data_IF_880070521070
#
_entry.id   IF_880070521070
#
_cell.length_a   1.000
_cell.length_b   1.000
_cell.length_c   1.000
_cell.angle_alpha   90.00
_cell.angle_beta   90.00
_cell.angle_gamma   90.00
#
_symmetry.space_group_name_H-M   'P 1'
#
loop_
_entity.id
_entity.type
_entity.pdbx_description
1 polymer ?
#
# COMPACT_ATOMS: atom_id res chain seq x y z
N UNK A 1 -21.93 -42.68 20.86
CA UNK A 1 -22.46 -41.61 20.88
C UNK A 1 -22.77 -41.01 19.23
N UNK A 2 -23.99 -40.73 18.92
CA UNK A 2 -24.75 -41.26 17.16
C UNK A 2 -25.00 -39.33 17.04
N UNK A 3 -24.36 -38.40 17.83
CA UNK A 3 -24.49 -37.27 17.10
C UNK A 3 -23.73 -36.23 17.52
N UNK A 4 -22.60 -35.14 17.02
CA UNK A 4 -21.79 -34.27 17.19
C UNK A 4 -22.08 -33.88 18.23
N UNK A 5 -23.40 -33.24 18.84
CA UNK A 5 -23.11 -32.87 20.63
C UNK A 5 -23.15 -33.60 21.57
N UNK A 6 -23.58 -35.02 21.22
CA UNK A 6 -23.09 -36.44 22.21
C UNK A 6 -22.15 -36.80 22.22
N UNK A 7 -21.45 -36.49 21.20
CA UNK A 7 -19.55 -36.56 21.48
C UNK A 7 -19.06 -35.55 21.19
N UNK A 8 -19.01 -34.66 21.06
CA UNK A 8 -18.45 -33.27 21.80
C UNK A 8 -18.73 -33.28 22.94
N UNK A 9 -19.94 -33.28 23.72
CA UNK A 9 -20.07 -33.36 25.15
C UNK A 9 -19.57 -34.30 25.61
N UNK A 10 -19.29 -35.70 25.27
CA UNK A 10 -19.14 -36.67 25.51
C UNK A 10 -17.60 -36.69 25.90
N UNK A 11 -17.04 -36.35 24.94
CA UNK A 11 -15.42 -36.51 24.64
C UNK A 11 -14.78 -35.15 25.82
N UNK A 12 -15.20 -33.85 25.79
CA UNK A 12 -15.28 -33.04 27.09
C UNK A 12 -15.26 -33.62 28.78
N UNK A 13 -16.11 -34.58 28.60
CA UNK A 13 -16.80 -34.95 29.81
C UNK A 13 -15.51 -36.07 30.45
N UNK A 14 -15.55 -36.88 29.81
CA UNK A 14 -14.39 -38.02 29.82
C UNK A 14 -13.76 -38.39 28.62
N UNK A 15 -12.43 -37.59 28.77
CA UNK A 15 -12.07 -37.70 26.52
C UNK A 15 -11.63 -39.06 26.72
N UNK A 16 -10.80 -39.89 27.64
CA UNK A 16 -10.48 -41.24 28.09
C UNK A 16 -11.09 -42.30 26.90
N UNK A 17 -12.40 -42.37 27.10
CA UNK A 17 -13.31 -43.01 26.68
C UNK A 17 -13.61 -43.51 25.52
N UNK A 18 -12.52 -42.68 24.72
CA UNK A 18 -12.44 -42.33 23.42
C UNK A 18 -11.28 -42.67 22.69
N UNK A 19 -10.51 -43.11 23.30
CA UNK A 19 -9.35 -43.58 23.10
C UNK A 19 -9.18 -44.99 22.46
N UNK A 20 -9.03 -45.41 21.48
CA UNK A 20 -8.96 -46.61 20.96
C UNK A 20 -7.81 -46.51 19.85
N UNK A 21 -7.48 -48.87 19.57
CA UNK A 21 -6.29 -48.69 18.34
C UNK A 21 -5.98 -47.51 17.18
N UNK A 22 -7.26 -46.72 17.13
CA UNK A 22 -7.18 -45.87 16.02
C UNK A 22 -6.65 -44.37 16.02
N UNK A 23 -7.02 -43.80 17.41
CA UNK A 23 -6.92 -42.81 17.77
C UNK A 23 -6.30 -42.57 19.04
N UNK A 24 -4.86 -42.29 18.57
CA UNK A 24 -3.63 -42.00 19.57
C UNK A 24 -3.99 -40.68 20.24
N UNK A 25 -5.20 -40.03 19.98
CA UNK A 25 -4.94 -38.27 20.69
C UNK A 25 -5.42 -38.44 22.38
N UNK A 26 -4.64 -37.87 22.84
CA UNK A 26 -4.30 -37.70 24.12
C UNK A 26 -5.22 -36.45 24.63
N UNK A 27 -6.02 -35.99 25.09
CA UNK A 27 -7.31 -35.01 25.83
C UNK A 27 -6.85 -35.39 27.25
N UNK A 28 -6.46 -34.71 28.04
CA UNK A 28 -6.49 -34.24 29.45
C UNK A 28 -7.96 -33.95 29.90
N UNK A 29 -8.10 -34.94 31.02
CA UNK A 29 -9.65 -34.48 31.61
C UNK A 29 -9.63 -33.08 32.08
N UNK A 30 -10.43 -32.18 31.28
CA UNK A 30 -10.58 -30.78 31.86
C UNK A 30 -11.58 -30.59 33.06
N UNK A 31 -10.97 -29.82 33.89
CA UNK A 31 -11.53 -29.58 35.31
C UNK A 31 -12.31 -27.98 34.79
N UNK A 32 -13.89 -28.82 34.46
CA UNK A 32 -14.43 -27.63 33.94
C UNK A 32 -16.22 -28.27 34.52
N UNK A 33 -17.01 -27.46 34.83
CA UNK A 33 -18.18 -27.74 35.51
C UNK A 33 -19.34 -28.28 34.10
N UNK A 34 -20.26 -28.49 34.69
CA UNK A 34 -21.18 -29.01 33.50
C UNK A 34 -21.69 -28.12 32.83
N UNK A 35 -21.68 -26.50 33.42
CA UNK A 35 -22.48 -25.76 32.66
C UNK A 35 -21.37 -24.96 31.58
N UNK A 36 -19.98 -25.00 32.05
CA UNK A 36 -18.69 -24.31 31.20
C UNK A 36 -18.46 -25.57 30.34
N UNK A 37 -19.13 -26.53 30.33
CA UNK A 37 -18.78 -27.91 29.35
C UNK A 37 -20.27 -27.45 28.11
N UNK A 38 -21.06 -27.13 28.47
CA UNK A 38 -22.40 -26.81 27.87
C UNK A 38 -22.16 -25.22 26.84
N UNK A 39 -21.39 -24.67 27.58
CA UNK A 39 -20.93 -23.51 27.06
C UNK A 39 -20.33 -23.82 25.97
N UNK A 40 -19.08 -24.60 26.05
CA UNK A 40 -18.08 -25.15 24.97
C UNK A 40 -18.69 -25.75 23.94
N UNK A 41 -19.71 -26.42 24.43
CA UNK A 41 -20.39 -26.99 23.26
C UNK A 41 -20.91 -26.46 22.18
N UNK A 42 -21.85 -25.51 23.16
CA UNK A 42 -22.37 -24.05 22.31
C UNK A 42 -21.25 -23.52 21.30
N UNK A 43 -20.11 -23.20 21.75
CA UNK A 43 -19.31 -22.06 21.43
C UNK A 43 -18.87 -23.47 20.19
N UNK A 44 -18.39 -24.35 20.35
CA UNK A 44 -17.70 -25.21 19.18
C UNK A 44 -18.93 -25.22 18.16
N UNK A 45 -19.80 -25.72 18.33
CA UNK A 45 -20.93 -25.33 17.46
C UNK A 45 -21.62 -24.72 16.39
N UNK A 46 -21.33 -23.45 17.31
CA UNK A 46 -20.98 -22.00 16.48
C UNK A 46 -19.67 -21.63 16.30
N UNK A 47 -19.14 -22.45 15.99
CA UNK A 47 -17.49 -22.59 14.95
C UNK A 47 -17.80 -23.24 13.62
N UNK A 48 -19.12 -23.41 13.24
CA UNK A 48 -19.24 -23.95 11.72
C UNK A 48 -19.41 -22.39 10.79
N UNK A 49 -18.61 -22.12 10.11
CA UNK A 49 -18.86 -21.76 8.77
C UNK A 49 -20.43 -21.46 8.31
N UNK A 50 -20.65 -20.24 9.22
CA UNK A 50 -22.11 -19.66 8.81
C UNK A 50 -21.73 -18.63 8.04
N UNK A 51 -22.17 -19.69 6.34
CA UNK A 51 -22.29 -18.32 5.09
C UNK A 51 -23.14 -17.72 5.70
N UNK A 52 -23.05 -16.19 6.22
CA UNK A 52 -24.02 -14.94 6.12
C UNK A 52 -24.65 -15.07 5.08
N UNK A 53 -26.02 -14.85 4.72
CA UNK A 53 -26.61 -14.45 3.55
C UNK A 53 -26.06 -12.79 3.37
N UNK A 54 -25.65 -12.62 2.17
CA UNK A 54 -25.11 -11.29 1.92
C UNK A 54 -25.50 -9.73 2.25
N UNK A 55 -27.20 -10.27 2.41
CA UNK A 55 -27.36 -9.12 3.20
C UNK A 55 -27.42 -8.69 4.63
N UNK A 56 -26.77 -9.60 5.38
CA UNK A 56 -26.45 -9.57 6.58
C UNK A 56 -24.75 -8.87 6.87
N UNK A 57 -23.80 -9.08 5.55
CA UNK A 57 -22.93 -9.01 5.62
C UNK A 57 -22.73 -7.42 5.32
N UNK A 58 -22.64 -6.29 6.50
CA UNK A 58 -22.32 -4.91 6.60
C UNK A 58 -21.12 -4.59 5.99
N UNK A 59 -19.97 -5.52 5.73
CA UNK A 59 -18.87 -5.00 5.55
C UNK A 59 -18.24 -5.50 3.96
N UNK A 60 -17.38 -4.94 2.80
CA UNK A 60 -16.88 -5.20 1.93
C UNK A 60 -16.01 -6.18 1.94
N UNK A 61 -16.45 -7.31 1.87
CA UNK A 61 -15.35 -8.63 1.67
C UNK A 61 -13.83 -8.21 1.16
N UNK A 62 -14.28 -7.97 0.49
CA UNK A 62 -12.84 -7.32 -0.18
C UNK A 62 -11.63 -6.71 0.78
N UNK A 63 -12.17 -5.39 1.05
CA UNK A 63 -11.77 -4.83 1.86
C UNK A 63 -10.93 -5.58 3.68
N UNK A 64 -12.19 -6.41 4.03
CA UNK A 64 -11.64 -7.21 5.66
C UNK A 64 -10.52 -8.44 5.09
N UNK A 65 -10.19 -8.95 3.62
CA UNK A 65 -9.16 -9.60 3.63
C UNK A 65 -7.94 -8.71 4.39
N UNK A 66 -7.63 -7.81 3.41
CA UNK A 66 -6.47 -6.69 3.91
C UNK A 66 -6.89 -6.22 5.06
N UNK A 67 -7.78 -5.98 5.98
CA UNK A 67 -8.21 -5.50 7.46
C UNK A 67 -7.82 -6.59 8.08
N UNK A 68 -7.71 -7.90 7.77
CA UNK A 68 -7.23 -9.08 8.88
C UNK A 68 -5.45 -9.20 8.42
N UNK A 69 -5.06 -8.92 7.53
CA UNK A 69 -3.53 -8.93 7.17
C UNK A 69 -2.74 -7.24 8.10
N UNK A 70 -3.78 -6.59 8.06
CA UNK A 70 -2.80 -5.51 9.13
C UNK A 70 -3.21 -5.49 10.89
N UNK A 71 -4.32 -6.54 10.83
CA UNK A 71 -4.49 -7.13 12.08
C UNK A 71 -3.14 -8.50 12.64
N UNK A 72 -3.33 -9.31 11.39
CA UNK A 72 -2.14 -10.44 11.59
C UNK A 72 -0.59 -10.00 11.49
N UNK A 73 -0.36 -9.28 11.00
CA UNK A 73 0.81 -7.91 10.81
C UNK A 73 1.25 -7.46 11.88
N UNK A 74 0.25 -6.92 12.34
CA UNK A 74 0.69 -5.87 13.68
C UNK A 74 0.92 -4.24 13.21
N UNK A 75 0.09 -4.43 12.16
CA UNK A 75 0.58 -2.58 11.21
C UNK A 75 0.07 -1.96 12.51
N UNK A 76 -0.98 -1.83 12.97
CA UNK A 76 -1.50 -1.13 13.97
C UNK A 76 -0.27 -0.67 15.15
N UNK A 77 0.50 -1.07 15.24
CA UNK A 77 1.24 -1.18 16.94
C UNK A 77 2.25 0.10 16.52
N UNK A 78 2.67 0.25 15.17
CA UNK A 78 3.37 1.28 14.44
C UNK A 78 2.57 2.66 13.95
N UNK A 79 1.03 2.39 13.35
CA UNK A 79 1.07 3.09 11.99
C UNK A 79 -0.30 3.29 12.95
N UNK A 80 -0.75 4.55 12.62
CA UNK A 80 -2.37 4.78 12.72
C UNK A 80 -3.11 4.65 11.53
N UNK A 81 -3.96 3.66 11.45
CA UNK A 81 -4.67 3.24 10.27
C UNK A 81 -6.43 2.99 11.03
N UNK A 82 -7.25 3.89 9.89
CA UNK A 82 -8.77 3.75 9.95
C UNK A 82 -8.67 4.53 11.61
N UNK A 83 -7.51 5.41 11.92
CA UNK A 83 -7.89 6.13 13.18
C UNK A 83 -7.44 5.51 14.24
N UNK A 84 -7.39 4.07 14.27
CA UNK A 84 -6.58 4.05 15.48
C UNK A 84 -5.32 2.91 15.10
N UNK A 85 -4.31 2.74 16.41
CA UNK A 85 -3.12 2.35 16.71
C UNK A 85 -1.82 3.14 16.79
N UNK A 86 -0.82 3.52 16.41
CA UNK A 86 0.10 3.87 16.65
C UNK A 86 0.98 3.59 18.14
N UNK A 87 0.92 2.28 18.58
CA UNK A 87 1.95 1.86 20.26
C UNK A 87 2.76 2.10 20.14
N UNK A 88 3.26 2.03 19.24
CA UNK A 88 4.82 2.85 19.52
C UNK A 88 5.26 4.32 20.06
N UNK A 89 4.57 5.06 20.36
CA UNK A 89 3.71 6.66 20.42
C UNK A 89 3.87 6.30 22.47
N UNK A 90 4.06 5.59 22.96
CA UNK A 90 4.19 5.38 23.96
C UNK A 90 5.54 5.29 24.11
N UNK A 91 6.84 4.94 23.54
CA UNK A 91 8.22 5.20 23.56
C UNK A 91 8.88 6.30 22.76
N UNK A 92 7.94 6.70 21.31
CA UNK A 92 8.76 7.90 21.00
C UNK A 92 7.58 8.48 20.88
N UNK A 93 8.21 10.06 21.53
CA UNK A 93 7.76 11.38 22.25
C UNK A 93 7.49 11.83 21.12
N UNK A 94 8.52 12.24 20.56
CA UNK A 94 9.25 13.21 19.14
C UNK A 94 7.62 12.76 17.80
N UNK A 95 6.49 13.84 17.74
CA UNK A 95 5.89 13.24 16.88
C UNK A 95 6.58 12.98 15.24
N UNK A 96 7.84 13.84 14.89
CA UNK A 96 8.24 13.70 13.66
C UNK A 96 8.94 12.71 13.57
N UNK A 97 9.34 11.58 14.30
CA UNK A 97 9.95 10.26 14.62
C UNK A 97 8.78 9.35 15.01
N UNK A 98 8.20 9.31 14.51
CA UNK A 98 6.88 8.38 14.71
C UNK A 98 6.26 7.79 13.03
N UNK A 99 6.30 6.74 13.04
CA UNK A 99 5.79 6.19 11.45
C UNK A 99 4.41 6.50 11.11
N UNK A 100 4.87 7.27 9.73
CA UNK A 100 3.73 7.97 9.36
C UNK A 100 1.95 7.49 9.63
N UNK A 101 1.22 7.99 9.93
CA UNK A 101 -0.61 8.06 9.91
C UNK A 101 -0.39 7.25 8.56
N UNK A 102 -1.83 7.02 8.19
CA UNK A 102 -1.72 5.70 6.85
C UNK A 102 -3.37 6.28 6.38
N UNK A 103 -3.81 7.11 7.33
CA UNK A 103 -5.13 7.94 6.58
C UNK A 103 -4.92 8.57 4.85
N UNK A 104 -5.69 8.22 4.22
CA UNK A 104 -5.65 8.37 3.16
C UNK A 104 -4.92 7.51 1.78
N UNK A 105 -3.67 6.38 2.55
CA UNK A 105 -2.75 6.00 1.98
C UNK A 105 -3.10 5.58 0.74
N UNK A 106 -3.79 4.87 0.51
CA UNK A 106 -4.84 4.21 -0.98
C UNK A 106 -4.81 5.39 -1.98
N UNK A 107 -5.20 6.30 -1.28
CA UNK A 107 -5.43 7.49 -2.45
C UNK A 107 -3.99 8.35 -2.64
N UNK A 108 -3.32 8.24 -1.90
CA UNK A 108 -1.49 9.15 -1.69
C UNK A 108 -0.84 8.63 -2.39
N UNK A 109 -0.32 7.24 -1.85
CA UNK A 109 0.58 6.19 -3.00
C UNK A 109 0.15 5.74 -4.35
N UNK A 110 1.06 5.46 -5.45
CA UNK A 110 1.25 5.00 -6.50
C UNK A 110 1.17 3.58 -6.20
N UNK A 111 0.61 2.31 -7.00
CA UNK A 111 0.33 0.97 -6.81
C UNK A 111 1.71 0.41 -6.75
N UNK A 112 2.40 0.68 -7.61
CA UNK A 112 3.66 0.01 -8.13
C UNK A 112 4.71 0.75 -6.74
N UNK A 113 4.98 1.80 -6.45
CA UNK A 113 5.21 2.13 -5.30
C UNK A 113 4.57 1.33 -3.95
N UNK A 114 3.74 1.15 -3.27
CA UNK A 114 2.97 0.81 -2.52
C UNK A 114 2.73 -0.74 -2.60
N UNK A 115 2.92 -1.68 -3.76
CA UNK A 115 3.06 -2.86 -3.90
C UNK A 115 4.75 -3.35 -3.07
N UNK A 116 6.06 -2.06 -4.34
CA UNK A 116 6.94 -2.81 -3.96
C UNK A 116 7.55 -1.88 -1.99
N UNK A 117 6.95 -1.74 -2.17
CA UNK A 117 7.42 -1.02 -0.49
C UNK A 117 7.09 -1.73 0.19
N UNK A 118 5.85 -2.22 0.45
CA UNK A 118 5.20 -3.65 1.11
C UNK A 118 6.22 -4.75 0.79
N UNK A 119 6.31 -5.20 -0.04
CA UNK A 119 7.48 -6.32 -0.53
C UNK A 119 8.69 -6.41 0.48
N UNK A 120 9.50 -5.33 0.30
CA UNK A 120 10.13 -4.92 0.56
C UNK A 120 10.74 -3.65 1.22
N UNK A 121 10.32 -3.35 1.86
CA UNK A 121 10.73 -1.62 2.35
C UNK A 121 12.18 -1.34 2.22
N UNK A 122 13.36 -2.37 2.35
CA UNK A 122 14.13 -1.91 2.10
C UNK A 122 15.33 -1.52 0.72
N UNK A 123 14.59 -1.83 0.00
CA UNK A 123 15.06 -1.48 -1.47
C UNK A 123 14.79 -0.32 -2.06
N UNK A 124 14.16 0.83 -1.41
CA UNK A 124 13.64 2.03 -1.31
C UNK A 124 13.94 2.94 -0.43
N UNK A 125 14.20 4.26 -1.50
CA UNK A 125 15.07 5.62 -0.59
C UNK A 125 14.34 5.74 0.73
N UNK A 126 15.01 5.85 1.77
CA UNK A 126 15.07 6.85 2.93
C UNK A 126 13.89 8.23 2.62
N UNK A 127 12.59 8.20 2.36
CA UNK A 127 12.14 9.53 2.13
C UNK A 127 12.25 10.39 3.41
N UNK A 128 12.33 10.10 4.58
CA UNK A 128 12.55 10.56 5.94
C UNK A 128 13.93 10.04 6.41
N UNK A 129 15.04 10.61 5.91
CA UNK A 129 16.65 10.13 6.52
C UNK A 129 16.30 9.94 8.15
N UNK A 130 16.15 11.22 8.61
CA UNK A 130 16.34 11.00 9.91
C UNK A 130 15.64 9.75 10.94
N UNK A 131 14.49 8.74 10.00
CA UNK A 131 14.12 8.10 10.86
C UNK A 131 14.81 6.98 11.07
N UNK A 132 15.21 6.50 12.62
CA UNK A 132 15.84 5.15 12.84
C UNK A 132 14.94 4.02 12.84
N UNK A 133 13.70 4.39 13.15
CA UNK A 133 12.78 3.51 13.08
C UNK A 133 12.26 2.52 11.75
N UNK A 134 12.43 1.16 11.48
CA UNK A 134 12.08 0.75 9.85
C UNK A 134 10.84 -0.07 10.18
N UNK A 135 10.27 -0.04 9.09
CA UNK A 135 9.07 -0.69 8.60
C UNK A 135 9.60 -2.08 8.54
N UNK A 136 9.34 -3.49 9.02
CA UNK A 136 9.87 -5.17 9.03
C UNK A 136 9.63 -5.28 7.35
N UNK A 137 10.62 -6.14 7.07
CA UNK A 137 10.38 -7.08 5.98
C UNK A 137 8.98 -8.12 6.28
N UNK A 138 8.30 -8.61 6.31
CA UNK A 138 7.38 -9.62 6.33
C UNK A 138 6.94 -10.66 6.00
N UNK A 139 7.82 -10.80 4.72
CA UNK A 139 7.76 -11.48 3.47
C UNK A 139 6.68 -12.46 3.33
N UNK A 140 5.75 -11.84 3.04
CA UNK A 140 4.20 -11.73 2.23
C UNK A 140 4.22 -11.98 1.27
N UNK A 141 3.03 -13.27 1.22
CA UNK A 141 2.33 -14.06 0.00
C UNK A 141 2.38 -12.99 -0.99
N UNK A 142 2.50 -13.31 -2.38
CA UNK A 142 2.02 -12.56 -3.65
C UNK A 142 0.48 -12.41 -3.39
N UNK A 143 -0.39 -12.75 -2.88
CA UNK A 143 -2.11 -12.84 -2.58
C UNK A 143 -2.13 -11.97 -1.15
N UNK A 144 -1.87 -12.13 0.07
CA UNK A 144 -1.32 -11.15 0.67
C UNK A 144 -1.41 -9.85 0.71
N UNK A 145 0.08 -9.61 0.01
CA UNK A 145 0.27 -8.20 -1.05
C UNK A 145 -0.80 -7.29 -1.66
N UNK A 146 -1.51 -8.24 -2.78
CA UNK A 146 -2.25 -7.76 -3.53
C UNK A 146 -3.59 -7.30 -2.54
N UNK A 147 -3.47 -8.21 -1.91
CA UNK A 147 -5.73 -8.24 -0.27
C UNK A 147 -4.75 -7.04 -0.16
N UNK A 148 -3.59 -6.18 0.58
CA UNK A 148 -3.49 -5.24 1.70
C UNK A 148 -3.49 -4.01 0.58
N UNK A 149 -2.96 -3.86 -0.78
CA UNK A 149 -2.82 -2.77 -2.13
C UNK A 149 -4.37 -2.16 -2.13
N UNK A 150 -5.24 -3.89 -2.39
CA UNK A 150 -6.65 -3.56 -2.67
C UNK A 150 -7.30 -3.10 -1.19
N UNK A 151 -6.86 -3.14 0.02
CA UNK A 151 -7.81 -2.90 0.69
C UNK A 151 -7.56 -1.43 1.15
N UNK A 152 -6.38 -0.89 0.96
CA UNK A 152 -5.90 0.52 1.29
C UNK A 152 -6.79 1.36 -0.79
N UNK A 153 -6.08 0.91 -1.17
CA UNK A 153 -7.12 1.62 -2.58
C UNK A 153 -8.69 1.58 -2.63
N UNK A 154 -9.30 0.48 -1.50
CA UNK A 154 -11.32 0.10 -1.82
C UNK A 154 -11.12 1.83 -0.74
N UNK A 155 -10.73 1.38 -0.10
CA UNK A 155 -10.97 2.10 1.24
C UNK A 155 -10.63 3.37 1.18
N UNK A 156 -9.87 3.94 0.62
CA UNK A 156 -9.85 5.41 0.23
C UNK A 156 -10.56 5.63 -1.15
N UNK A 157 -11.53 4.15 -1.82
CA UNK A 157 -12.41 5.03 -3.07
C UNK A 157 -11.53 5.12 -4.10
N UNK A 158 -10.34 4.48 -4.35
CA UNK A 158 -9.91 4.73 -5.65
C UNK A 158 -10.12 3.96 -7.02
N UNK A 159 -10.58 4.38 -7.83
CA UNK A 159 -11.05 4.05 -8.79
C UNK A 159 -10.13 3.39 -9.72
N UNK A 160 -8.93 4.01 -10.29
CA UNK A 160 -7.95 3.16 -10.88
C UNK A 160 -6.91 3.14 -10.46
N UNK A 161 -6.22 1.84 -10.40
CA UNK A 161 -4.97 1.69 -9.51
C UNK A 161 -4.04 1.70 -10.62
N UNK A 162 -3.91 1.95 -11.40
CA UNK A 162 -2.47 2.40 -12.62
C UNK A 162 -2.94 3.91 -13.50
N UNK A 163 -2.10 4.81 -12.91
CA UNK A 163 -2.49 6.24 -13.98
C UNK A 163 -1.17 5.95 -14.35
N UNK A 164 -1.35 6.47 -15.57
CA UNK A 164 -0.20 7.50 -16.53
C UNK A 164 -0.78 8.74 -16.49
N UNK A 165 0.49 9.12 -15.71
CA UNK A 165 0.23 10.43 -15.90
C UNK A 165 1.71 11.50 -16.60
N UNK A 166 0.93 11.91 -18.14
CA UNK A 166 1.22 12.52 -18.95
C UNK A 166 1.81 14.46 -18.52
N UNK A 167 2.02 14.30 -17.60
CA UNK A 167 2.82 15.81 -17.18
C UNK A 167 3.65 16.76 -17.85
N UNK A 168 2.81 17.68 -19.17
CA UNK A 168 3.56 18.32 -19.82
C UNK A 168 3.67 19.76 -18.94
N UNK A 169 5.33 19.62 -18.90
CA UNK A 169 5.68 21.17 -17.21
C UNK A 169 6.20 22.22 -18.46
N UNK A 170 5.91 23.53 -18.68
CA UNK A 170 6.24 24.67 -19.59
C UNK A 170 7.43 25.17 -18.24
N UNK A 171 8.32 26.16 -19.06
CA UNK A 171 9.07 26.67 -18.22
C UNK A 171 8.82 27.72 -17.54
N UNK A 172 7.40 28.40 -17.48
CA UNK A 172 6.15 29.48 -17.04
C UNK A 172 6.21 28.75 -15.78
N UNK A 173 5.34 27.59 -16.03
CA UNK A 173 4.80 26.37 -14.34
C UNK A 173 6.30 26.56 -13.45
N UNK A 174 7.17 26.06 -14.06
CA UNK A 174 8.45 25.55 -13.16
C UNK A 174 8.90 26.78 -12.60
N UNK A 175 9.04 28.10 -13.50
CA UNK A 175 9.16 29.19 -12.73
C UNK A 175 8.43 29.57 -11.59
N UNK A 176 7.07 29.81 -12.00
CA UNK A 176 6.03 29.94 -10.93
C UNK A 176 6.10 28.91 -9.97
N UNK A 177 6.70 27.89 -9.95
CA UNK A 177 6.26 26.63 -8.62
C UNK A 177 7.54 26.96 -7.74
N UNK A 178 8.32 27.27 -8.56
CA UNK A 178 10.22 27.76 -7.94
C UNK A 178 9.75 28.72 -7.01
N UNK A 179 9.20 30.08 -7.39
CA UNK A 179 8.61 31.12 -6.73
C UNK A 179 7.79 31.00 -5.44
N UNK A 180 6.69 29.85 -5.84
CA UNK A 180 5.84 29.54 -4.82
C UNK A 180 6.72 28.82 -3.40
N UNK A 181 7.23 28.10 -3.93
CA UNK A 181 8.10 27.15 -3.30
C UNK A 181 9.12 28.14 -2.24
N UNK A 182 9.37 29.47 -2.76
CA UNK A 182 10.64 30.18 -2.12
C UNK A 182 10.15 30.70 -0.48
N UNK A 183 11.08 31.36 -0.14
CA UNK A 183 10.79 32.03 1.21
C UNK A 183 9.68 33.32 1.13
N UNK A 184 9.36 34.10 0.10
CA UNK A 184 8.59 34.83 0.13
C UNK A 184 7.27 34.59 -0.17
N UNK A 185 6.73 33.23 -0.45
CA UNK A 185 5.83 32.77 -0.63
C UNK A 185 5.19 31.57 0.47
N UNK A 186 5.22 30.41 0.08
CA UNK A 186 5.06 29.30 0.81
C UNK A 186 6.38 28.31 1.56
N UNK A 187 7.20 29.17 1.18
CA UNK A 187 8.39 28.67 2.15
C UNK A 187 8.87 27.18 2.33
N UNK A 188 8.43 26.42 1.32
CA UNK A 188 8.43 25.17 1.28
C UNK A 188 10.03 24.24 1.78
N UNK A 189 10.94 25.26 1.36
CA UNK A 189 12.37 24.84 1.77
C UNK A 189 12.45 24.59 2.69
N UNK A 190 11.88 25.35 3.99
CA UNK A 190 12.06 25.87 5.33
C UNK A 190 12.08 24.52 6.15
N UNK A 191 11.63 23.49 5.22
CA UNK A 191 10.82 22.05 6.31
C UNK A 191 11.15 20.96 5.13
N UNK A 192 10.79 21.12 4.17
CA UNK A 192 11.25 19.98 3.03
C UNK A 192 12.79 19.55 2.78
N UNK A 193 13.29 18.34 2.71
CA UNK A 193 14.95 18.19 2.39
C UNK A 193 14.67 17.95 0.79
N UNK A 194 15.10 18.14 -0.07
CA UNK A 194 15.39 18.07 -1.50
C UNK A 194 16.83 17.80 -1.98
N UNK A 195 16.70 16.10 -2.58
CA UNK A 195 17.84 15.68 -2.42
C UNK A 195 18.85 15.40 -1.28
N UNK A 196 20.31 16.15 -1.26
CA UNK A 196 21.14 16.05 -0.49
C UNK A 196 21.34 17.42 0.33
N UNK A 197 19.69 18.79 0.04
CA UNK A 197 19.85 19.71 1.13
C UNK A 197 18.91 19.71 2.15
N UNK A 198 19.37 19.75 3.12
CA UNK A 198 18.75 19.82 4.78
C UNK A 198 18.24 20.81 4.80
N UNK A 199 16.70 21.16 5.13
CA UNK A 199 16.32 22.51 6.04
C UNK A 199 17.43 22.91 6.43
N UNK A 200 17.28 24.33 7.55
CA UNK A 200 17.84 24.69 8.46
C UNK A 200 17.36 23.77 9.78
N UNK A 201 17.68 24.06 10.74
CA UNK A 201 17.13 23.52 12.43
C UNK A 201 17.30 22.11 11.83
N UNK A 202 16.38 21.18 13.02
CA UNK A 202 16.86 20.16 13.65
C UNK A 202 15.63 18.64 12.94
N UNK A 203 15.79 17.56 13.10
CA UNK A 203 14.79 16.63 12.55
C UNK A 203 13.74 16.81 13.48
N UNK A 204 13.64 17.51 14.24
CA UNK A 204 11.74 17.77 14.75
C UNK A 204 11.31 18.20 13.71
N UNK A 205 11.35 19.35 12.94
CA UNK A 205 11.57 20.20 12.02
C UNK A 205 11.36 20.08 10.40
N UNK A 206 12.06 19.05 10.20
CA UNK A 206 12.43 18.00 8.77
C UNK A 206 10.88 17.48 7.84
N UNK A 207 11.03 17.70 6.65
CA UNK A 207 9.62 17.30 6.12
C UNK A 207 10.13 16.01 5.04
N UNK A 208 9.84 15.44 4.47
CA UNK A 208 9.72 14.41 3.36
C UNK A 208 10.88 15.02 2.45
N UNK A 209 11.49 13.91 2.33
CA UNK A 209 12.78 14.48 0.70
C UNK A 209 11.61 14.63 -0.34
N UNK A 210 11.45 15.91 -1.33
CA UNK A 210 10.45 15.96 -2.36
C UNK A 210 11.00 15.49 -3.57
N UNK A 211 11.89 15.32 -3.36
CA UNK A 211 12.73 14.36 -4.94
C UNK A 211 12.47 13.01 -5.07
N UNK A 212 11.72 12.23 -4.16
CA UNK A 212 10.97 11.36 -4.21
C UNK A 212 9.24 11.50 -4.21
N UNK A 213 8.97 12.20 -4.44
CA UNK A 213 7.02 12.73 -5.08
C UNK A 213 6.64 12.03 -6.58
N UNK A 214 7.50 11.98 -6.63
CA UNK A 214 7.06 11.66 -8.75
C UNK A 214 6.84 10.19 -8.58
N UNK A 215 7.94 9.19 -8.06
CA UNK A 215 7.97 7.75 -7.91
C UNK A 215 6.91 7.28 -6.82
N UNK A 216 6.29 8.41 -5.72
CA UNK A 216 5.19 7.41 -4.72
C UNK A 216 4.01 8.07 -4.98
N UNK A 217 3.88 9.43 -4.39
CA UNK A 217 2.55 10.07 -4.64
C UNK A 217 1.62 10.50 -5.97
N UNK A 218 0.60 10.05 -5.95
CA UNK A 218 -0.62 10.20 -6.74
C UNK A 218 -0.55 11.87 -6.67
N UNK A 219 -0.87 12.67 -8.29
CA UNK A 219 -0.44 13.91 -8.72
C UNK A 219 -1.75 14.29 -8.35
N UNK A 220 -3.11 13.68 -8.28
CA UNK A 220 -4.53 14.16 -7.77
C UNK A 220 -4.59 14.25 -6.64
N UNK A 221 -4.23 13.15 -5.50
CA UNK A 221 -3.62 13.24 -4.15
C UNK A 221 -2.79 14.25 -3.54
N UNK A 222 -1.96 14.61 -4.48
CA UNK A 222 -0.81 15.93 -4.59
C UNK A 222 -1.20 17.72 -4.67
N UNK A 223 -2.57 17.59 -5.51
CA UNK A 223 -3.30 19.00 -5.53
C UNK A 223 -3.91 18.73 -4.39
N UNK A 224 -4.84 17.98 -3.53
CA UNK A 224 -5.27 18.38 -2.68
C UNK A 224 -4.75 18.61 -1.47
N UNK A 225 -3.75 17.69 -1.01
CA UNK A 225 -2.92 17.83 0.04
C UNK A 225 -2.29 19.64 -0.52
N UNK A 226 -1.86 19.75 -1.56
CA UNK A 226 -1.13 21.26 -1.17
C UNK A 226 -2.54 22.47 -1.03
N UNK A 227 -3.40 21.94 -1.26
CA UNK A 227 -4.77 23.05 -0.89
C UNK A 227 -4.82 23.01 0.28
N UNK A 228 -5.12 21.52 1.08
CA UNK A 228 -5.41 21.37 2.38
C UNK A 228 -5.04 20.16 3.15
N UNK A 229 -4.18 20.35 3.60
CA UNK A 229 -3.14 18.70 3.97
C UNK A 229 -4.49 17.71 5.06
N UNK A 230 -4.79 19.02 6.21
CA UNK A 230 -5.60 18.36 7.55
C UNK A 230 -7.00 17.48 6.94
N UNK A 231 -7.37 17.80 5.64
CA UNK A 231 -8.66 16.89 5.15
C UNK A 231 -8.38 15.37 5.05
N UNK A 232 -7.16 15.16 4.73
CA UNK A 232 -6.46 14.17 4.11
C UNK A 232 -5.74 13.53 5.19
N UNK A 233 -5.00 14.14 6.05
CA UNK A 233 -4.19 13.82 7.44
C UNK A 233 -4.48 14.53 8.30
N UNK A 234 -5.33 14.34 9.02
CA UNK A 234 -6.13 14.86 10.73
C UNK A 234 -4.11 14.93 11.40
N UNK A 235 -4.11 16.20 11.93
CA UNK A 235 -3.26 16.09 12.82
C UNK A 235 -1.41 16.66 11.82
N UNK A 236 -1.91 16.61 10.92
CA UNK A 236 -0.79 17.29 9.94
C UNK A 236 0.24 18.27 10.75
N UNK A 237 1.08 18.23 10.16
CA UNK A 237 2.33 19.70 10.58
C UNK A 237 1.98 20.48 9.15
N UNK A 238 1.93 19.97 8.23
CA UNK A 238 1.73 20.58 6.94
C UNK A 238 0.69 21.77 7.21
N UNK A 239 1.03 23.39 6.88
CA UNK A 239 -0.07 24.13 6.75
C UNK A 239 -0.46 24.06 4.98
N UNK A 240 -2.01 24.28 5.79
CA UNK A 240 -2.88 24.40 3.93
C UNK A 240 -2.44 26.39 3.32
N UNK A 241 -2.10 26.06 2.16
CA UNK A 241 -2.03 27.34 1.57
C UNK A 241 -2.78 27.78 0.70
N UNK A 242 -4.38 27.09 0.58
CA UNK A 242 -5.03 27.90 -0.21
C UNK A 242 -6.55 27.60 0.67
N UNK A 243 -6.73 28.47 1.75
CA UNK A 243 -7.73 28.33 2.88
C UNK A 243 -9.14 28.41 2.31
N UNK A 244 -8.86 29.18 1.26
CA UNK A 244 -10.12 30.20 1.05
C UNK A 244 -9.79 30.09 -0.61
N UNK A 245 -10.80 30.48 -1.94
CA UNK A 245 -10.86 30.29 -3.36
C UNK A 245 -10.26 31.79 -3.16
N UNK A 246 -9.04 31.56 -4.00
CA UNK A 246 -8.35 32.84 -4.52
C UNK A 246 -7.47 33.68 -3.54
N UNK A 247 -7.00 32.18 -2.61
CA UNK A 247 -5.84 33.02 -1.74
C UNK A 247 -4.53 32.93 -1.77
N UNK A 248 -4.01 32.27 -3.35
CA UNK A 248 -2.68 32.06 -3.12
C UNK A 248 -1.88 33.70 -3.65
N UNK A 249 -0.76 33.75 -3.93
CA UNK A 249 0.29 34.98 -4.40
C UNK A 249 -0.44 35.29 -5.19
N UNK A 250 -0.79 36.44 -5.50
CA UNK A 250 -1.58 37.58 -6.57
C UNK A 250 -0.88 37.89 -7.94
N UNK A 251 0.96 38.14 -7.58
CA UNK A 251 2.05 38.55 -8.42
C UNK A 251 2.46 36.92 -8.66
N UNK A 252 1.82 35.54 -8.91
CA UNK A 252 2.04 34.64 -9.68
C UNK A 252 0.76 33.73 -10.35
N UNK A 253 1.55 33.83 -11.62
CA UNK A 253 0.21 33.03 -12.63
C UNK A 253 -1.47 33.78 -12.28
N UNK A 254 -0.74 35.08 -12.45
CA UNK A 254 -2.06 36.04 -12.01
C UNK A 254 -3.15 35.92 -10.68
N UNK A 255 -2.62 35.07 -9.73
CA UNK A 255 -3.33 34.80 -8.74
C UNK A 255 -4.31 33.62 -8.81
N UNK A 256 -4.07 32.96 -9.69
CA UNK A 256 -4.77 31.79 -9.74
C UNK A 256 -4.90 30.41 -9.42
N UNK A 257 -5.24 29.95 -8.47
CA UNK A 257 -5.05 29.53 -7.07
C UNK A 257 -5.16 28.03 -8.27
N UNK A 258 -6.05 27.58 -8.92
CA UNK A 258 -5.56 26.18 -9.61
C UNK A 258 -4.40 26.11 -10.30
N UNK A 259 -4.20 27.31 -11.42
CA UNK A 259 -3.00 27.26 -11.92
C UNK A 259 -1.55 27.13 -11.36
N UNK A 260 -1.76 27.56 -9.99
CA UNK A 260 -0.81 27.92 -9.11
C UNK A 260 0.02 25.94 -8.42
N UNK A 261 -1.67 25.85 -7.95
CA UNK A 261 -1.69 24.00 -7.45
C UNK A 261 -0.98 23.24 -8.69
N UNK A 262 -1.33 23.62 -10.40
CA UNK A 262 -0.76 22.75 -10.70
C UNK A 262 0.50 22.81 -11.18
N UNK A 263 1.45 24.03 -11.15
CA UNK A 263 2.46 24.00 -11.33
C UNK A 263 3.04 23.49 -10.55
N UNK A 264 2.93 23.46 -9.38
CA UNK A 264 3.17 22.95 -8.19
C UNK A 264 3.52 21.20 -7.86
N UNK A 265 2.33 21.18 -8.74
CA UNK A 265 2.39 19.41 -8.87
C UNK A 265 2.95 19.10 -9.86
N UNK A 266 3.14 19.35 -10.94
CA UNK A 266 4.24 19.62 -12.01
C UNK A 266 5.61 19.53 -11.64
N UNK A 267 5.69 20.73 -11.40
CA UNK A 267 7.36 20.70 -10.64
C UNK A 267 8.04 19.81 -10.16
N UNK A 268 6.60 19.55 -8.61
CA UNK A 268 7.16 18.40 -8.07
C UNK A 268 7.49 16.84 -8.21
N UNK A 269 6.86 16.64 -9.73
CA UNK A 269 6.37 15.26 -10.07
C UNK A 269 7.54 15.44 -11.44
N UNK A 270 8.29 16.44 -11.14
CA UNK A 270 9.77 16.22 -11.87
C UNK A 270 11.27 16.29 -10.90
N UNK A 271 11.12 16.58 -10.13
CA UNK A 271 11.84 16.64 -8.86
C UNK A 271 12.51 15.34 -8.99
N UNK A 272 13.87 15.13 -9.02
CA UNK A 272 14.73 13.97 -8.79
C UNK A 272 14.79 12.93 -10.35
N UNK A 273 13.77 13.22 -11.32
CA UNK A 273 14.20 13.11 -12.58
C UNK A 273 15.43 12.88 -13.35
N UNK A 274 15.98 12.31 -13.57
CA UNK A 274 18.21 12.35 -14.08
C UNK A 274 17.90 13.08 -15.52
N UNK A 275 16.41 12.78 -16.00
CA UNK A 275 16.23 13.70 -17.35
C UNK A 275 14.95 13.94 -17.16
N UNK A 276 14.51 15.55 -17.02
CA UNK A 276 13.68 16.24 -17.07
C UNK A 276 13.12 16.28 -18.08
N UNK A 277 11.37 16.09 -18.08
CA UNK A 277 10.91 15.75 -19.35
C UNK A 277 11.11 18.14 -20.14
N UNK A 278 11.97 17.89 -20.49
CA UNK A 278 11.69 19.07 -21.24
C UNK A 278 12.18 18.23 -22.80
N UNK A 279 11.15 17.86 -23.60
CA UNK A 279 10.87 18.61 -24.68
C UNK A 279 9.26 17.81 -25.46
N UNK A 280 8.84 18.76 -26.28
CA UNK A 280 8.56 17.91 -27.42
C UNK A 280 9.12 16.83 -28.47
N UNK A 281 9.18 15.83 -27.88
CA UNK A 281 9.34 14.78 -29.08
C UNK A 281 8.81 13.88 -28.41
N UNK A 282 7.57 13.47 -29.17
CA UNK A 282 6.71 12.68 -29.23
C UNK A 282 7.55 10.95 -30.12
N UNK A 283 7.59 9.94 -28.97
CA UNK A 283 7.98 8.67 -29.35
C UNK A 283 6.95 8.11 -29.51
N UNK A 284 7.03 7.86 -31.02
CA UNK A 284 5.33 7.10 -31.75
C UNK A 284 5.68 5.31 -30.81
N UNK A 285 4.55 5.12 -30.55
CA UNK A 285 4.11 4.04 -30.08
C UNK A 285 4.69 2.87 -30.80
N UNK A 286 5.60 1.86 -30.00
CA UNK A 286 6.35 1.13 -30.83
C UNK A 286 5.16 0.07 -31.46
N UNK A 287 4.88 -0.60 -32.37
CA UNK A 287 4.34 -1.44 -32.89
C UNK A 287 4.90 -2.61 -32.64
N UNK A 288 3.67 -3.74 -32.18
CA UNK A 288 4.06 -4.81 -31.62
C UNK A 288 5.16 -5.64 -32.58
N UNK A 289 6.29 -6.12 -32.84
CA UNK A 289 6.73 -6.94 -33.75
C UNK A 289 5.52 -8.64 -33.45
N UNK A 290 5.33 -8.97 -34.70
CA UNK A 290 4.67 -10.56 -34.62
C UNK A 290 5.76 -10.93 -34.65
N UNK A 291 6.32 -11.89 -33.57
CA UNK A 291 7.09 -13.58 -34.22
C UNK A 291 6.47 -13.91 -34.86
N UNK A 292 7.50 -14.30 -36.25
CA UNK A 292 6.37 -15.55 -37.03
C UNK A 292 6.85 -16.84 -36.42
N UNK A 293 5.44 -17.29 -36.36
CA UNK A 293 5.33 -18.98 -35.65
C UNK A 293 6.01 -19.94 -36.81
N UNK A 294 6.68 -20.66 -35.94
CA UNK A 294 7.84 -21.70 -36.83
C UNK A 294 7.05 -22.49 -37.84
N UNK A 295 7.92 -22.49 -38.99
CA UNK A 295 7.18 -22.87 -39.65
C UNK A 295 7.25 -24.95 -39.74
N UNK A 296 6.01 -25.86 -40.05
CA UNK A 296 6.01 -26.75 -40.66
C UNK A 296 6.88 -27.37 -41.92
N UNK A 297 8.04 -28.19 -41.58
CA UNK A 297 8.29 -29.09 -42.61
C UNK A 297 7.77 -30.14 -43.14
N UNK A 298 7.08 -30.05 -43.74
CA UNK A 298 6.18 -31.38 -44.31
C UNK A 298 7.34 -32.09 -45.25
N UNK A 299 7.53 -33.19 -45.61
CA UNK A 299 8.89 -33.56 -46.11
C UNK A 299 8.79 -34.04 -47.73
N UNK A 300 9.58 -34.71 -47.95
CA UNK A 300 9.96 -35.25 -49.42
C UNK A 300 10.66 -36.47 -49.49
N UNK A 301 10.56 -38.10 -49.65
CA UNK A 301 10.33 -38.99 -50.38
C UNK A 301 11.60 -39.79 -50.20
N UNK A 302 11.06 -41.14 -49.61
CA UNK A 302 12.30 -42.32 -49.49
C UNK A 302 12.54 -43.09 -51.03
N UNK A 303 13.57 -43.27 -51.99
CA UNK A 303 13.57 -44.72 -52.32
C UNK A 303 14.71 -45.70 -51.63
N UNK A 304 14.51 -46.79 -52.01
CA UNK A 304 14.71 -48.03 -51.40
C UNK A 304 15.87 -49.04 -50.91
N UNK A 305 15.66 -49.81 -50.29
CA UNK A 305 16.24 -50.94 -49.55
C UNK A 305 17.56 -51.40 -50.15
N UNK A 306 18.76 -51.59 -48.61
CA UNK A 306 19.47 -52.43 -49.27
C UNK A 306 19.49 -53.00 -47.69
N UNK A 307 19.83 -54.43 -47.75
CA UNK A 307 20.15 -54.74 -46.52
C UNK A 307 21.38 -55.38 -45.99
N UNK A 308 21.89 -55.25 -44.69
CA UNK A 308 22.80 -56.04 -43.81
C UNK A 308 22.98 -55.24 -42.71
N UNK A 309 22.69 -56.84 -41.45
CA UNK A 309 23.96 -57.49 -40.66
C UNK A 309 24.47 -56.53 -39.32
N UNK A 310 23.41 -56.65 -38.16
CA UNK A 310 24.12 -57.30 -36.89
C UNK A 310 25.07 -56.97 -35.99
N UNK A 311 25.14 -57.34 -34.84
CA UNK A 311 25.77 -57.00 -34.03
C UNK A 311 26.56 -55.36 -33.19
N UNK A 312 26.67 -55.34 -32.13
CA UNK A 312 26.49 -55.70 -30.77
C UNK A 312 25.58 -55.07 -29.90
#
# INVERSE_FOLDING_TARGET
>A
PETWVDWTNGKLKNPQMFVDERSDSFMPKPNITDEQRHALVVFLKGQAPEVLPSKYIAYDPEIEKGRRLVEKYNCKACHVIEGQGQEVAKWIKEPNFLPPNLASTGARLQTDWMHGFLRNPGDFPKVRPWLDIRMPTFQLAEGELEDLVRYFKKHDKVEHLFEVVDLKVTPEEISAAQKLMGPENFNCYSCHIVGNKFPEGGPTVWAPNLEYVHARIRPQWLNKWIRNPADLVPGTRMPGYYPEPNSGPKDVLGGDDERQIDALVHYLMTLGRKNGILQGETAAPATPETQPAPAAQGGKKAPPAADKQAKL
#
